data_IF_877851030946
#
_entry.id   IF_877851030946
#
_cell.length_a   1.000
_cell.length_b   1.000
_cell.length_c   1.000
_cell.angle_alpha   90.00
_cell.angle_beta   90.00
_cell.angle_gamma   90.00
#
_symmetry.space_group_name_H-M   'P 1'
#
loop_
_entity.id
_entity.type
_entity.pdbx_description
1 polymer ?
#
# COMPACT_ATOMS: atom_id res chain seq x y z
N UNK A 1 -1.12 17.99 -0.40
CA UNK A 1 -1.46 16.27 -0.38
C UNK A 1 -0.39 15.82 0.09
N UNK A 2 -1.17 14.19 0.86
CA UNK A 2 0.18 13.62 1.00
C UNK A 2 -0.26 12.14 0.29
N UNK A 3 1.42 11.50 0.24
CA UNK A 3 1.23 10.17 -0.34
C UNK A 3 2.06 9.39 0.88
N UNK A 4 1.45 8.46 0.99
CA UNK A 4 2.38 7.51 1.56
C UNK A 4 2.55 6.04 0.90
N UNK A 5 3.79 5.24 0.97
CA UNK A 5 3.90 4.49 0.19
C UNK A 5 3.71 3.10 1.46
N UNK A 6 3.12 1.87 1.15
CA UNK A 6 2.82 1.16 1.99
C UNK A 6 3.01 -0.39 1.60
N UNK A 7 3.72 -1.23 2.30
CA UNK A 7 4.52 -2.55 2.06
C UNK A 7 3.42 -3.43 2.13
N UNK A 8 2.70 -3.93 0.89
CA UNK A 8 1.66 -5.33 1.31
C UNK A 8 2.44 -6.66 1.47
N UNK A 9 2.15 -7.47 2.45
CA UNK A 9 2.41 -8.67 2.15
C UNK A 9 0.92 -9.24 2.17
N UNK A 10 1.19 -10.15 1.01
CA UNK A 10 -0.05 -11.30 0.76
C UNK A 10 -0.10 -12.56 1.84
N UNK A 11 -0.64 -13.43 2.21
CA UNK A 11 -1.12 -14.50 2.61
C UNK A 11 -0.76 -15.17 1.57
N UNK A 12 0.35 -16.37 2.07
CA UNK A 12 0.89 -17.86 1.00
C UNK A 12 -0.13 -17.92 -0.36
N UNK A 13 0.35 -18.01 -1.43
CA UNK A 13 -0.81 -18.24 -2.57
C UNK A 13 -2.14 -17.08 -2.85
N UNK A 14 -1.80 -16.33 -2.39
CA UNK A 14 -2.82 -14.98 -2.11
C UNK A 14 -1.95 -13.90 -2.79
N UNK A 15 -1.58 -13.62 -3.58
CA UNK A 15 -0.89 -11.85 -3.73
C UNK A 15 -1.81 -11.66 -4.96
N UNK A 16 -2.21 -12.66 -5.56
CA UNK A 16 -3.43 -11.84 -7.21
C UNK A 16 -5.08 -11.62 -5.93
N UNK A 17 -4.81 -12.24 -4.99
CA UNK A 17 -6.16 -11.80 -4.14
C UNK A 17 -5.80 -10.23 -3.88
N UNK A 18 -4.92 -10.47 -2.90
CA UNK A 18 -4.32 -9.08 -2.55
C UNK A 18 -4.12 -8.08 -3.24
N UNK A 19 -3.66 -8.28 -4.57
CA UNK A 19 -3.63 -6.86 -5.52
C UNK A 19 -5.23 -6.56 -6.05
N UNK A 20 -6.17 -7.48 -6.04
CA UNK A 20 -7.34 -7.50 -6.87
C UNK A 20 -7.69 -6.38 -5.34
N UNK A 21 -7.56 -6.88 -3.99
CA UNK A 21 -8.53 -6.06 -2.95
C UNK A 21 -7.64 -5.04 -3.16
N UNK A 22 -6.43 -4.40 -3.02
CA UNK A 22 -5.92 -3.28 -2.83
C UNK A 22 -6.42 -2.47 -4.15
N UNK A 23 -6.12 -2.73 -5.60
CA UNK A 23 -7.03 -2.18 -6.44
C UNK A 23 -8.23 -1.50 -6.29
N UNK A 24 -9.14 -2.57 -5.63
CA UNK A 24 -10.46 -1.92 -5.84
C UNK A 24 -10.71 -1.17 -4.64
N UNK A 25 -9.51 -0.94 -3.52
CA UNK A 25 -9.89 0.27 -2.69
C UNK A 25 -9.45 1.86 -3.69
N UNK A 26 -8.91 1.63 -5.10
CA UNK A 26 -8.89 2.80 -5.73
C UNK A 26 -7.15 2.89 -5.53
N UNK A 27 -6.42 2.61 -5.21
CA UNK A 27 -4.68 2.39 -4.84
C UNK A 27 -4.12 2.27 -5.78
N UNK A 28 -3.10 2.92 -6.46
CA UNK A 28 -1.92 2.66 -7.57
C UNK A 28 -1.16 1.16 -7.04
N UNK A 29 -0.86 0.39 -7.33
CA UNK A 29 0.24 -0.71 -6.84
C UNK A 29 1.82 -0.68 -7.85
N UNK A 30 2.36 -0.62 -6.71
CA UNK A 30 4.12 -0.51 -7.65
C UNK A 30 4.82 -1.39 -7.52
N UNK A 31 5.48 -1.67 -8.04
CA UNK A 31 6.66 -3.15 -7.66
C UNK A 31 6.46 -3.89 -7.17
N UNK A 32 5.59 -5.32 -7.95
CA UNK A 32 4.87 -6.31 -8.03
C UNK A 32 6.71 -7.26 -7.36
N UNK A 33 6.32 -7.77 -5.96
CA UNK A 33 7.60 -9.12 -6.16
C UNK A 33 6.84 -10.17 -6.10
N UNK A 34 6.50 -10.87 -6.83
CA UNK A 34 5.90 -12.26 -6.69
C UNK A 34 6.40 -13.42 -5.93
N UNK A 35 7.87 -13.24 -5.81
CA UNK A 35 8.29 -14.15 -5.10
C UNK A 35 8.41 -14.44 -3.46
N UNK A 36 8.19 -12.65 -3.22
CA UNK A 36 8.12 -12.76 -1.57
C UNK A 36 6.60 -12.41 -1.65
N UNK A 37 5.79 -12.37 -2.84
CA UNK A 37 3.93 -12.21 -2.29
C UNK A 37 4.23 -11.29 -1.92
N UNK A 38 4.72 -10.25 -2.23
CA UNK A 38 4.35 -8.46 -1.85
C UNK A 38 4.22 -7.22 -2.66
N UNK A 39 3.78 -6.51 -2.29
CA UNK A 39 3.69 -5.44 -3.78
C UNK A 39 3.69 -3.77 -2.70
N UNK A 40 4.20 -2.93 -3.10
CA UNK A 40 4.21 -1.61 -2.95
C UNK A 40 2.87 -1.01 -3.20
N UNK A 41 1.94 -0.33 -2.49
CA UNK A 41 0.96 0.56 -2.87
C UNK A 41 1.07 2.22 -2.31
N UNK A 42 0.26 2.89 -3.38
CA UNK A 42 0.22 4.33 -2.85
C UNK A 42 -0.86 4.78 -2.29
N UNK A 43 -0.98 5.37 -1.18
CA UNK A 43 -2.13 5.91 -0.36
C UNK A 43 -1.99 7.29 -0.58
N UNK A 44 -3.25 7.87 -0.64
CA UNK A 44 -3.15 9.59 -1.18
C UNK A 44 -4.14 9.79 -0.38
N UNK A 45 -3.91 10.96 0.42
CA UNK A 45 -5.02 11.85 1.26
C UNK A 45 -4.81 12.83 1.58
N UNK A 46 -5.55 13.39 2.19
CA UNK A 46 -5.77 15.34 2.21
C UNK A 46 -4.91 15.31 3.78
N UNK A 47 -5.40 14.61 4.60
CA UNK A 47 -5.06 14.65 5.79
C UNK A 47 -4.74 12.97 5.98
N UNK A 48 -3.41 13.08 7.42
CA UNK A 48 -2.83 12.15 8.14
C UNK A 48 -3.93 11.20 8.29
N UNK A 49 -4.86 11.58 9.10
CA UNK A 49 -6.17 11.03 9.68
C UNK A 49 -6.69 9.95 7.96
N UNK A 50 -7.13 10.42 6.91
CA UNK A 50 -7.39 9.56 6.21
C UNK A 50 -6.61 8.34 5.93
N UNK A 51 -5.09 8.53 5.81
CA UNK A 51 -4.11 8.07 5.45
C UNK A 51 -4.54 6.61 6.49
N UNK A 52 -4.37 7.13 8.21
CA UNK A 52 -4.02 6.18 8.76
C UNK A 52 -5.65 5.48 8.70
N UNK A 53 -6.66 6.09 8.14
CA UNK A 53 -8.08 5.05 8.03
C UNK A 53 -7.51 4.09 6.99
N UNK A 54 -7.41 4.68 5.76
CA UNK A 54 -6.88 3.75 5.33
C UNK A 54 -6.01 2.91 4.55
N UNK A 55 -5.34 3.10 5.77
CA UNK A 55 -3.94 1.70 6.28
C UNK A 55 -4.52 0.65 7.13
N UNK A 56 -5.98 0.79 8.17
CA UNK A 56 -6.61 0.09 9.10
C UNK A 56 -7.52 -0.35 7.84
N UNK A 57 -7.79 0.39 6.96
CA UNK A 57 -8.62 -0.71 5.93
C UNK A 57 -8.16 -2.06 5.00
N UNK A 58 -6.45 -1.68 4.80
CA UNK A 58 -6.12 -2.32 3.88
C UNK A 58 -5.27 -3.62 4.90
N UNK A 59 -5.48 -3.48 5.85
CA UNK A 59 -5.02 -4.94 6.99
C UNK A 59 -6.10 -5.94 6.80
N UNK A 60 -7.26 -5.04 7.05
CA UNK A 60 -8.97 -6.15 6.77
C UNK A 60 -8.81 -6.86 5.71
N UNK A 61 -8.22 -6.52 4.06
CA UNK A 61 -8.83 -6.89 3.00
C UNK A 61 -8.37 -8.49 3.08
N UNK A 62 -9.25 -8.81 2.38
CA UNK A 62 -8.74 -10.29 1.83
C UNK A 62 -7.90 -10.27 1.38
N UNK A 63 -7.05 -11.58 1.41
CA UNK A 63 -5.56 -11.98 0.72
C UNK A 63 -4.18 -11.05 1.27
N UNK A 64 -4.61 -10.08 2.10
CA UNK A 64 -3.70 -9.30 3.26
C UNK A 64 -2.79 -9.81 4.11
N UNK A 65 -1.78 -10.33 4.52
CA UNK A 65 -0.92 -10.93 5.82
C UNK A 65 -1.06 -9.60 6.84
N UNK A 66 -0.56 -8.68 5.92
CA UNK A 66 0.81 -7.70 6.74
C UNK A 66 1.15 -6.36 6.12
N UNK A 67 0.59 -5.34 6.50
CA UNK A 67 0.93 -3.91 5.85
C UNK A 67 2.01 -3.10 6.47
N UNK A 68 2.83 -2.93 5.97
CA UNK A 68 3.62 -1.89 7.13
C UNK A 68 4.24 -0.36 5.65
N UNK A 69 3.97 0.41 6.75
CA UNK A 69 4.55 1.88 6.51
C UNK A 69 5.95 1.79 6.03
N UNK A 70 6.43 2.39 4.77
CA UNK A 70 7.27 2.33 4.15
C UNK A 70 8.15 3.97 4.03
N UNK A 71 7.19 4.59 3.67
CA UNK A 71 7.48 6.24 3.17
C UNK A 71 6.06 6.92 3.30
N UNK A 72 6.48 8.36 3.95
CA UNK A 72 5.97 9.43 3.62
C UNK A 72 6.13 9.73 2.55
N UNK A 73 5.59 10.29 1.81
CA UNK A 73 6.14 11.10 0.37
C UNK A 73 5.76 11.91 0.13
N UNK A 74 6.42 13.22 0.40
CA UNK A 74 5.13 14.73 0.09
C UNK A 74 5.70 14.94 -1.64
N UNK A 75 5.04 15.57 -1.96
CA UNK A 75 5.47 16.03 -3.81
C UNK A 75 6.13 16.76 -3.44
N UNK A 76 7.42 16.22 -2.98
CA UNK A 76 8.72 17.37 -3.38
C UNK A 76 9.69 16.13 -3.54
N UNK A 77 9.77 16.67 -4.76
CA UNK A 77 11.60 15.75 -5.18
C UNK A 77 12.41 15.63 -5.03
N UNK A 78 12.89 16.80 -4.43
CA UNK A 78 14.02 16.99 -3.79
C UNK A 78 14.59 15.65 -3.42
N UNK A 79 14.40 15.35 -3.13
CA UNK A 79 14.66 14.52 -2.26
C UNK A 79 15.67 13.49 -2.55
N UNK A 80 15.83 13.86 -3.51
CA UNK A 80 16.29 13.25 -3.60
C UNK A 80 17.59 13.12 -3.77
N UNK A 81 17.53 13.53 -3.62
CA UNK A 81 19.02 13.26 -3.45
C UNK A 81 19.48 13.34 -3.73
#
# INVERSE_FOLDING_TARGET
MFYSGVLVTAAPGKLEKAVQSVEGKGLEIYHRDPDAERFIAVIEGETIQSEADLFKDLITLPGIQNVSLVANLEDTEEEQQ
#
